data_IF_070989238494
#
_entry.id   IF_070989238494
#
_cell.length_a   1.000
_cell.length_b   1.000
_cell.length_c   1.000
_cell.angle_alpha   90.00
_cell.angle_beta   90.00
_cell.angle_gamma   90.00
#
_symmetry.space_group_name_H-M   'P 1'
#
loop_
_entity.id
_entity.type
_entity.pdbx_description
1 polymer ?
#
# COMPACT_ATOMS: atom_id res chain seq x y z
N UNK A 1 -13.09 13.88 -17.25
CA UNK A 1 -12.54 14.85 -17.46
C UNK A 1 -11.87 16.20 -16.37
N UNK A 2 -13.07 15.98 -15.32
CA UNK A 2 -12.60 17.20 -14.23
C UNK A 2 -11.91 16.61 -13.10
N UNK A 3 -11.15 15.63 -12.95
CA UNK A 3 -9.97 14.97 -12.23
C UNK A 3 -8.92 15.80 -12.69
N UNK A 4 -8.73 15.55 -14.12
CA UNK A 4 -7.34 15.81 -15.06
C UNK A 4 -7.48 17.45 -14.82
N UNK A 5 -8.17 18.09 -14.93
CA UNK A 5 -8.21 19.61 -14.84
C UNK A 5 -7.55 19.88 -13.72
N UNK A 6 -8.19 19.60 -12.49
CA UNK A 6 -8.12 19.51 -11.35
C UNK A 6 -6.69 19.51 -10.89
N UNK A 7 -6.05 18.21 -11.09
CA UNK A 7 -4.43 18.00 -11.16
C UNK A 7 -3.74 19.27 -11.54
N UNK A 8 -4.20 19.69 -12.66
CA UNK A 8 -3.52 20.35 -13.57
C UNK A 8 -3.26 21.83 -13.30
N UNK A 9 -4.42 22.21 -12.59
CA UNK A 9 -4.57 23.74 -11.95
C UNK A 9 -3.88 23.58 -10.33
N UNK A 10 -3.92 22.42 -9.50
CA UNK A 10 -3.13 22.32 -8.64
C UNK A 10 -1.24 22.06 -8.66
N UNK A 11 -1.13 21.34 -9.76
CA UNK A 11 0.15 21.57 -10.14
C UNK A 11 1.14 22.64 -10.57
N UNK A 12 -0.11 23.81 -11.15
CA UNK A 12 0.75 24.87 -11.99
C UNK A 12 0.64 25.91 -10.52
N UNK A 13 -0.31 25.54 -9.52
CA UNK A 13 -0.82 26.91 -8.31
C UNK A 13 0.97 26.57 -7.65
N UNK A 14 1.27 25.62 -7.29
CA UNK A 14 2.29 24.82 -6.72
C UNK A 14 3.88 25.18 -7.67
N UNK A 15 4.27 25.09 -8.52
CA UNK A 15 5.26 26.19 -9.21
C UNK A 15 5.10 27.44 -9.29
N UNK A 16 3.87 27.98 -9.08
CA UNK A 16 3.90 29.38 -9.39
C UNK A 16 4.04 29.88 -7.53
N UNK A 17 3.75 29.14 -6.60
CA UNK A 17 4.08 29.56 -5.02
C UNK A 17 5.91 29.32 -5.25
N UNK A 18 6.21 28.12 -5.47
CA UNK A 18 7.61 28.04 -5.32
C UNK A 18 8.77 29.03 -6.42
N UNK A 19 8.07 29.22 -7.44
CA UNK A 19 9.05 30.58 -8.33
C UNK A 19 8.70 31.68 -7.42
N UNK A 20 7.95 32.61 -7.16
CA UNK A 20 7.50 33.70 -6.10
C UNK A 20 8.19 33.51 -4.88
N UNK A 21 8.18 31.94 -4.10
CA UNK A 21 9.40 31.54 -3.26
C UNK A 21 10.68 32.55 -3.93
N UNK A 22 11.18 31.76 -4.96
CA UNK A 22 12.78 32.26 -4.80
C UNK A 22 13.02 32.97 -5.76
N UNK A 23 12.04 33.61 -6.54
CA UNK A 23 11.91 35.49 -6.71
C UNK A 23 12.13 36.09 -4.93
N UNK A 24 11.55 36.01 -4.54
CA UNK A 24 11.40 36.97 -3.00
C UNK A 24 13.14 36.57 -2.14
N UNK A 25 13.35 35.43 -1.58
CA UNK A 25 14.19 34.75 -1.14
C UNK A 25 15.47 34.36 -1.83
N UNK A 26 15.56 34.11 -3.13
CA UNK A 26 16.57 33.80 -3.43
C UNK A 26 16.89 32.01 -3.62
N UNK A 27 17.40 31.40 -4.62
CA UNK A 27 18.12 30.18 -4.92
C UNK A 27 18.53 29.20 -3.60
N UNK A 28 19.06 30.30 -2.16
CA UNK A 28 19.18 29.47 -1.21
C UNK A 28 18.08 29.20 -0.28
N UNK A 29 16.76 29.45 -0.85
CA UNK A 29 15.78 28.85 -0.35
C UNK A 29 15.50 27.24 -0.72
N UNK A 30 15.74 26.40 -1.92
CA UNK A 30 15.82 25.57 -2.17
C UNK A 30 16.79 24.50 -0.94
N UNK A 31 17.12 25.11 -0.26
CA UNK A 31 18.40 24.39 0.68
C UNK A 31 17.69 24.55 2.26
N UNK A 32 16.28 25.37 1.88
CA UNK A 32 15.68 24.88 3.73
C UNK A 32 15.10 24.15 4.27
N UNK A 33 15.04 23.94 5.23
CA UNK A 33 13.42 22.83 5.77
C UNK A 33 13.03 23.84 6.90
N UNK A 34 11.89 23.78 6.77
CA UNK A 34 10.69 24.12 7.85
C UNK A 34 10.69 22.99 9.02
N UNK A 35 9.78 23.38 9.75
CA UNK A 35 9.30 22.45 11.02
C UNK A 35 7.93 21.58 10.21
N UNK A 36 7.71 20.77 10.13
CA UNK A 36 6.23 19.89 10.17
C UNK A 36 5.14 20.46 11.15
N UNK A 37 4.07 21.32 11.23
CA UNK A 37 3.88 21.50 12.11
C UNK A 37 2.54 20.67 12.09
N UNK A 38 1.87 19.94 12.62
CA UNK A 38 0.52 18.97 12.74
C UNK A 38 -0.55 19.29 13.91
N UNK A 39 -1.35 19.13 13.60
CA UNK A 39 -2.72 20.12 14.35
C UNK A 39 -2.77 18.33 15.41
N UNK A 40 -2.58 18.23 16.63
CA UNK A 40 -3.24 17.10 16.98
C UNK A 40 -3.89 17.42 18.23
N UNK A 41 -5.20 16.46 18.19
CA UNK A 41 -6.31 16.72 19.71
C UNK A 41 -5.85 16.13 20.62
N UNK A 42 -5.32 16.81 21.66
CA UNK A 42 -4.91 16.53 23.16
C UNK A 42 -6.16 17.14 24.61
N UNK A 43 -6.52 16.15 24.88
CA UNK A 43 -7.51 16.43 25.61
C UNK A 43 -8.92 17.30 25.16
N UNK A 44 -9.11 17.10 24.12
CA UNK A 44 -10.20 18.19 23.47
C UNK A 44 -9.78 19.44 23.22
N UNK A 45 -8.25 19.62 23.32
CA UNK A 45 -8.13 21.16 22.87
C UNK A 45 -7.41 20.54 21.60
N UNK A 46 -7.05 21.64 20.28
CA UNK A 46 -6.34 21.35 18.95
C UNK A 46 -4.64 22.22 19.27
N UNK A 47 -3.93 21.35 19.51
CA UNK A 47 -2.51 21.90 19.19
C UNK A 47 -1.51 21.78 18.45
N UNK A 48 -0.91 22.43 18.01
CA UNK A 48 -0.03 22.57 16.97
C UNK A 48 1.38 21.72 17.53
N UNK A 49 1.71 20.48 16.76
CA UNK A 49 2.77 20.26 17.57
C UNK A 49 3.80 19.80 16.46
N UNK A 50 5.33 20.32 16.28
CA UNK A 50 6.02 19.24 15.65
C UNK A 50 6.24 18.22 15.06
N UNK A 51 6.26 17.60 14.17
CA UNK A 51 6.16 16.37 13.30
C UNK A 51 7.21 16.11 12.36
N UNK A 52 8.31 16.44 12.90
CA UNK A 52 9.64 16.12 11.94
C UNK A 52 9.72 17.70 11.52
N UNK A 53 10.05 17.08 10.02
CA UNK A 53 10.79 18.16 9.17
C UNK A 53 9.95 18.01 7.64
N UNK A 54 10.11 19.23 6.85
CA UNK A 54 9.80 19.32 5.20
C UNK A 54 10.76 20.74 4.83
N UNK A 55 10.54 19.98 3.49
CA UNK A 55 11.56 21.03 2.58
C UNK A 55 10.64 22.24 2.01
N UNK A 56 11.90 23.34 2.62
CA UNK A 56 10.52 24.50 1.90
C UNK A 56 10.24 24.67 0.58
N UNK A 57 11.43 24.28 -0.41
CA UNK A 57 10.40 23.95 -1.79
C UNK A 57 11.10 22.71 -2.25
N UNK A 58 12.19 22.02 -1.47
CA UNK A 58 12.33 20.61 -2.31
C UNK A 58 11.67 19.64 -1.48
N UNK A 59 10.58 18.08 -1.65
CA UNK A 59 9.87 17.74 -1.12
C UNK A 59 11.44 16.50 -0.14
N UNK A 60 10.88 16.16 1.03
CA UNK A 60 11.71 15.33 1.35
C UNK A 60 11.73 14.06 0.77
N UNK A 61 10.25 13.63 0.27
CA UNK A 61 10.37 12.50 -0.42
C UNK A 61 11.13 12.49 -1.68
N UNK A 62 11.24 13.61 -2.38
CA UNK A 62 11.94 13.67 -3.75
C UNK A 62 13.15 13.07 -3.21
N UNK A 63 14.18 13.95 -2.21
CA UNK A 63 15.89 13.76 -2.02
C UNK A 63 15.70 12.42 -1.33
N UNK A 64 14.50 11.87 -1.11
CA UNK A 64 14.71 10.36 -0.16
C UNK A 64 14.67 9.53 -1.09
N UNK A 65 14.10 9.75 -2.49
CA UNK A 65 14.12 8.37 -3.38
C UNK A 65 14.93 9.02 -4.54
N UNK A 66 16.17 10.18 -4.42
CA UNK A 66 16.69 10.39 -5.34
C UNK A 66 18.19 10.52 -4.77
N UNK A 67 18.60 10.68 -3.60
CA UNK A 67 19.74 10.97 -3.00
C UNK A 67 19.92 9.73 -1.84
N UNK A 68 19.05 9.42 -1.69
CA UNK A 68 18.70 8.01 0.03
C UNK A 68 18.10 7.20 -0.51
N UNK A 69 18.48 6.79 -1.61
CA UNK A 69 17.01 5.52 -2.15
C UNK A 69 17.84 4.54 -1.24
N UNK A 70 18.92 4.18 -0.69
CA UNK A 70 19.44 2.88 -0.25
C UNK A 70 18.61 3.00 1.39
N UNK A 71 18.28 4.14 1.86
CA UNK A 71 18.13 4.16 3.17
C UNK A 71 16.58 4.76 3.27
N UNK A 72 15.83 4.67 1.87
CA UNK A 72 14.61 5.17 1.78
C UNK A 72 14.40 3.33 1.31
N UNK A 73 14.79 3.04 0.59
CA UNK A 73 14.46 0.74 -0.15
C UNK A 73 14.45 0.16 1.70
N UNK A 74 15.52 0.44 2.37
CA UNK A 74 15.27 -0.49 3.42
C UNK A 74 14.73 -0.21 4.52
N UNK A 75 13.96 1.42 4.78
CA UNK A 75 12.91 1.59 5.32
C UNK A 75 11.60 0.74 4.72
N UNK A 76 11.20 0.72 3.54
CA UNK A 76 10.32 0.13 2.39
C UNK A 76 10.35 -1.01 2.88
N UNK A 77 11.47 -1.52 2.86
CA UNK A 77 11.30 -3.35 3.02
C UNK A 77 10.76 -4.00 4.30
N UNK A 78 11.59 -3.18 5.14
CA UNK A 78 10.67 -3.45 6.87
C UNK A 78 9.15 -3.09 6.57
N UNK A 79 9.17 -2.08 6.10
CA UNK A 79 7.80 -1.70 6.00
C UNK A 79 6.63 -2.71 5.14
N UNK A 80 7.37 -2.70 4.53
CA UNK A 80 6.52 -4.45 3.03
C UNK A 80 6.52 -5.45 4.19
N UNK A 81 7.78 -6.03 4.80
CA UNK A 81 7.70 -6.70 5.78
C UNK A 81 6.54 -7.04 7.22
N UNK A 82 6.25 -5.48 7.49
CA UNK A 82 5.09 -5.63 8.38
C UNK A 82 3.97 -5.82 8.19
N UNK A 83 3.31 -5.06 6.71
CA UNK A 83 2.65 -5.22 6.20
C UNK A 83 2.20 -6.66 5.97
N UNK A 84 3.28 -8.00 5.43
CA UNK A 84 3.25 -8.98 5.82
C UNK A 84 2.07 -10.00 6.72
N UNK A 85 3.07 -9.56 7.94
CA UNK A 85 2.48 -10.52 9.21
C UNK A 85 1.03 -10.16 9.59
N UNK A 86 0.41 -10.07 9.44
CA UNK A 86 -0.97 -9.73 9.22
C UNK A 86 -1.29 -11.06 8.72
N UNK A 87 -1.14 -11.27 7.11
CA UNK A 87 -1.48 -12.44 6.17
C UNK A 87 -0.96 -13.91 7.00
N UNK A 88 0.75 -13.62 7.53
CA UNK A 88 0.70 -14.70 7.90
C UNK A 88 0.04 -15.18 9.30
N UNK A 89 -0.21 -14.43 10.03
CA UNK A 89 -1.28 -14.77 11.50
C UNK A 89 -2.66 -15.40 11.12
N UNK A 90 -3.14 -14.88 9.98
CA UNK A 90 -4.15 -15.38 8.99
C UNK A 90 -4.23 -16.76 9.06
N UNK A 91 -2.62 -17.20 8.13
CA UNK A 91 -2.21 -18.14 7.31
C UNK A 91 -2.25 -19.11 8.52
N UNK A 92 -1.84 -18.94 9.45
CA UNK A 92 -1.28 -19.99 10.86
C UNK A 92 -2.80 -20.08 11.11
N UNK A 93 -3.92 -19.52 11.58
CA UNK A 93 -5.32 -19.55 12.25
C UNK A 93 -5.50 -20.36 11.01
N UNK A 94 -6.02 -20.32 9.98
CA UNK A 94 -6.36 -21.06 8.71
C UNK A 94 -5.91 -22.76 8.66
N UNK A 95 -4.85 -22.77 9.30
CA UNK A 95 -4.34 -24.07 8.90
C UNK A 95 -4.66 -24.53 10.53
N UNK A 96 -4.76 -24.58 11.50
CA UNK A 96 -5.62 -24.67 12.17
C UNK A 96 -6.89 -25.34 12.28
N UNK A 97 -6.81 -26.91 12.52
CA UNK A 97 -8.01 -28.16 12.67
C UNK A 97 -8.64 -26.72 14.35
N UNK A 98 -10.12 -27.51 13.81
CA UNK A 98 -11.29 -27.34 14.84
C UNK A 98 -10.99 -27.71 16.50
N UNK A 99 -10.38 -29.25 16.47
CA UNK A 99 -9.73 -29.30 17.72
C UNK A 99 -8.24 -28.87 18.34
N UNK A 100 -7.52 -28.30 17.14
CA UNK A 100 -6.61 -27.44 17.64
C UNK A 100 -6.96 -25.96 18.52
N UNK A 101 -7.93 -25.32 17.37
CA UNK A 101 -8.39 -23.98 17.65
C UNK A 101 -9.27 -23.95 18.76
N UNK A 102 -9.84 -25.31 19.88
CA UNK A 102 -10.52 -25.32 20.77
C UNK A 102 -9.32 -25.26 21.81
N UNK A 103 -8.44 -26.13 21.78
CA UNK A 103 -7.29 -26.52 22.51
C UNK A 103 -6.21 -25.19 22.80
N UNK A 104 -6.31 -24.02 21.61
CA UNK A 104 -5.60 -22.48 21.67
C UNK A 104 -7.02 -21.36 21.92
N UNK A 105 -7.71 -21.61 22.45
CA UNK A 105 -8.58 -20.91 23.17
C UNK A 105 -8.66 -19.72 23.73
N UNK A 106 -7.96 -19.78 24.60
CA UNK A 106 -7.17 -19.54 26.02
C UNK A 106 -6.41 -18.27 25.53
N UNK A 107 -5.59 -18.49 24.10
CA UNK A 107 -4.36 -17.78 23.36
C UNK A 107 -5.30 -17.40 21.81
N UNK A 108 -6.15 -17.12 22.51
CA UNK A 108 -7.41 -16.53 21.36
C UNK A 108 -8.40 -15.29 21.71
N UNK A 109 -8.13 -14.70 21.11
CA UNK A 109 -9.08 -13.54 21.30
C UNK A 109 -10.51 -14.18 21.78
N UNK A 110 -11.10 -12.97 22.42
CA UNK A 110 -13.08 -13.42 22.30
C UNK A 110 -13.24 -13.70 21.43
N UNK A 111 -13.23 -13.13 20.10
CA UNK A 111 -13.80 -13.80 18.66
C UNK A 111 -13.19 -14.92 18.39
N UNK A 112 -12.17 -15.01 18.49
CA UNK A 112 -11.31 -16.54 18.54
C UNK A 112 -10.32 -16.06 16.52
N UNK A 113 -10.53 -14.87 16.48
CA UNK A 113 -9.79 -14.81 15.11
C UNK A 113 -8.64 -13.80 14.91
N UNK A 114 -8.25 -13.73 16.48
CA UNK A 114 -6.43 -13.27 16.75
C UNK A 114 -5.96 -14.06 17.82
N UNK A 115 -4.51 -14.20 17.83
CA UNK A 115 -4.03 -14.33 19.11
C UNK A 115 -3.72 -13.21 19.95
N UNK A 116 -3.33 -13.71 21.24
CA UNK A 116 -3.40 -12.55 22.26
C UNK A 116 -1.91 -12.96 23.04
N UNK A 117 -1.13 -12.18 22.28
CA UNK A 117 0.58 -12.19 22.66
C UNK A 117 0.91 -12.40 24.29
N UNK A 118 0.01 -12.01 24.94
CA UNK A 118 0.57 -12.43 26.35
C UNK A 118 0.02 -13.71 26.89
N UNK A 119 -1.17 -14.15 26.08
CA UNK A 119 -1.98 -15.77 26.58
C UNK A 119 -1.32 -17.00 25.87
N UNK A 120 -0.60 -16.08 24.25
CA UNK A 120 0.45 -17.21 23.84
C UNK A 120 1.67 -17.81 24.34
N UNK A 121 2.70 -16.80 25.36
CA UNK A 121 3.63 -16.98 25.88
C UNK A 121 2.90 -17.70 27.09
N UNK A 122 2.27 -17.36 27.83
CA UNK A 122 1.93 -18.34 28.83
C UNK A 122 1.32 -19.86 28.61
N UNK A 123 1.08 -19.95 27.14
CA UNK A 123 0.71 -21.28 27.17
C UNK A 123 1.53 -22.06 26.97
N UNK A 124 2.93 -21.50 26.16
CA UNK A 124 3.99 -21.65 25.43
C UNK A 124 4.59 -22.96 27.24
N UNK A 125 4.54 -21.94 28.08
CA UNK A 125 5.15 -22.33 29.32
C UNK A 125 4.05 -23.52 29.69
N UNK A 126 3.30 -23.72 29.57
CA UNK A 126 2.35 -24.82 29.97
C UNK A 126 2.62 -25.91 29.44
N UNK A 127 2.15 -25.60 28.15
CA UNK A 127 2.51 -27.11 27.35
C UNK A 127 4.25 -27.46 27.29
N UNK A 128 5.12 -26.89 27.83
CA UNK A 128 6.44 -27.40 28.08
C UNK A 128 6.54 -28.01 29.05
N UNK A 129 5.37 -28.44 30.03
CA UNK A 129 5.52 -29.03 30.92
C UNK A 129 4.80 -30.39 30.80
N UNK A 130 3.77 -30.45 29.52
CA UNK A 130 3.45 -31.52 28.94
C UNK A 130 4.00 -31.91 28.24
N UNK A 131 4.36 -33.64 27.53
CA UNK A 131 4.90 -34.12 26.85
C UNK A 131 4.02 -35.29 25.74
N UNK A 132 3.38 -34.83 25.73
CA UNK A 132 1.87 -35.48 25.02
C UNK A 132 2.67 -34.88 23.43
N UNK A 133 2.15 -35.88 22.17
CA UNK A 133 2.73 -35.69 21.12
C UNK A 133 1.72 -34.54 20.84
N UNK A 134 0.53 -34.42 20.93
CA UNK A 134 -0.63 -33.26 20.65
C UNK A 134 -0.36 -31.53 21.38
N UNK A 135 0.47 -32.18 22.32
CA UNK A 135 1.04 -30.78 22.94
C UNK A 135 2.19 -30.08 22.84
N UNK A 136 3.31 -31.30 21.41
CA UNK A 136 4.12 -30.91 21.05
C UNK A 136 3.94 -30.01 19.50
N UNK A 137 2.83 -30.72 18.89
CA UNK A 137 2.31 -30.34 18.01
C UNK A 137 1.75 -28.70 17.99
N UNK A 138 1.13 -28.83 19.29
CA UNK A 138 0.35 -27.24 19.28
C UNK A 138 1.26 -26.07 20.02
N UNK A 139 1.99 -26.56 20.84
CA UNK A 139 3.38 -26.06 20.90
C UNK A 139 4.15 -25.29 20.05
N UNK A 140 4.40 -25.92 18.65
CA UNK A 140 5.24 -25.93 17.67
C UNK A 140 4.45 -24.80 16.95
N UNK A 141 3.40 -24.43 17.01
CA UNK A 141 2.47 -23.61 16.29
C UNK A 141 2.22 -22.15 16.79
N UNK A 142 2.02 -22.39 18.66
CA UNK A 142 2.08 -21.23 19.22
C UNK A 142 3.42 -20.35 19.24
N UNK A 143 4.78 -21.47 19.51
CA UNK A 143 5.98 -20.50 19.34
C UNK A 143 6.74 -19.97 17.74
N UNK A 144 5.86 -20.35 16.62
CA UNK A 144 5.67 -19.88 15.29
C UNK A 144 5.03 -18.53 15.95
N UNK A 145 3.94 -18.23 16.50
CA UNK A 145 3.43 -17.16 16.58
C UNK A 145 3.75 -16.23 17.50
N UNK A 146 4.87 -16.50 18.57
CA UNK A 146 5.69 -15.76 19.58
C UNK A 146 6.64 -15.15 18.57
N UNK A 147 7.13 -15.65 17.84
CA UNK A 147 8.35 -15.45 17.30
C UNK A 147 8.01 -14.47 16.50
N UNK A 148 7.07 -14.27 15.78
CA UNK A 148 5.79 -13.81 14.76
C UNK A 148 5.80 -12.59 15.27
N UNK A 149 5.24 -12.53 16.72
CA UNK A 149 4.91 -11.26 17.46
C UNK A 149 6.28 -10.82 17.88
N UNK A 150 7.77 -11.34 18.19
CA UNK A 150 9.03 -10.69 18.41
C UNK A 150 9.46 -10.01 17.62
N UNK A 151 9.39 -10.88 16.32
CA UNK A 151 9.81 -10.11 14.99
C UNK A 151 9.01 -8.44 14.48
N UNK A 152 7.55 -8.58 14.56
CA UNK A 152 6.84 -7.85 14.62
C UNK A 152 6.99 -5.94 15.27
N UNK A 153 7.25 -6.76 16.99
CA UNK A 153 7.76 -5.58 17.35
C UNK A 153 9.02 -5.23 17.12
N UNK A 154 9.67 -5.99 16.63
CA UNK A 154 11.57 -5.60 16.59
C UNK A 154 10.98 -4.93 14.85
N UNK A 155 10.74 -4.97 14.23
CA UNK A 155 10.36 -4.39 12.94
C UNK A 155 9.77 -2.71 13.29
N UNK A 156 8.56 -2.93 14.22
CA UNK A 156 8.10 -1.60 14.77
C UNK A 156 9.01 -0.86 14.94
N UNK A 157 10.21 -1.22 15.97
CA UNK A 157 11.37 -0.63 16.66
C UNK A 157 12.11 0.05 15.78
N UNK A 158 12.65 -1.07 14.43
CA UNK A 158 13.42 -0.93 13.54
C UNK A 158 12.85 0.37 12.66
N UNK A 159 11.35 0.44 12.19
CA UNK A 159 10.83 1.32 11.50
C UNK A 159 11.12 2.70 11.92
N UNK A 160 11.18 2.72 13.12
CA UNK A 160 10.59 3.80 13.68
C UNK A 160 11.99 4.49 14.15
N UNK A 161 12.59 3.65 14.22
CA UNK A 161 14.72 4.12 14.30
C UNK A 161 15.25 4.82 13.18
N UNK A 162 14.75 4.04 12.28
CA UNK A 162 15.43 4.44 10.99
C UNK A 162 14.73 5.24 10.37
N UNK A 163 13.27 5.53 10.23
CA UNK A 163 12.33 6.68 9.99
C UNK A 163 12.73 7.96 10.41
N UNK A 164 13.19 8.17 11.85
CA UNK A 164 13.46 9.13 12.80
C UNK A 164 15.35 9.68 12.03
N UNK A 165 16.24 8.47 11.85
CA UNK A 165 17.50 8.28 10.98
C UNK A 165 17.17 9.33 9.83
N UNK A 166 16.36 9.27 8.95
CA UNK A 166 16.27 9.34 7.40
C UNK A 166 15.56 10.22 7.23
N UNK A 167 15.09 10.65 8.36
CA UNK A 167 14.74 12.54 8.19
C UNK A 167 15.59 13.49 8.51
N UNK A 168 16.24 13.01 10.23
CA UNK A 168 17.80 13.55 10.11
C UNK A 168 18.84 13.94 9.03
N UNK A 169 18.75 12.73 8.37
CA UNK A 169 19.77 12.59 7.35
C UNK A 169 18.99 13.18 5.84
N UNK A 170 17.80 13.67 5.79
CA UNK A 170 17.08 13.96 4.24
C UNK A 170 17.82 15.40 5.01
N UNK A 171 17.05 16.25 5.90
CA UNK A 171 17.22 17.43 6.63
C UNK A 171 18.71 17.50 6.24
N UNK A 172 19.64 17.46 7.02
CA UNK A 172 20.64 17.51 6.46
C UNK A 172 21.13 17.25 5.24
N UNK A 173 20.71 16.76 4.32
CA UNK A 173 20.96 16.27 3.16
C UNK A 173 20.60 17.50 2.00
N UNK A 174 19.86 18.14 2.49
CA UNK A 174 18.96 19.72 2.01
C UNK A 174 19.53 20.61 2.69
N UNK A 175 20.33 21.01 3.87
CA UNK A 175 20.93 22.25 4.00
C UNK A 175 22.25 21.86 3.20
N UNK A 176 22.75 20.90 2.80
CA UNK A 176 24.35 20.87 2.19
C UNK A 176 23.65 20.71 0.71
N UNK A 177 22.87 20.53 -0.26
CA UNK A 177 22.81 20.51 -1.50
C UNK A 177 23.63 21.63 -1.91
N UNK A 178 24.27 21.00 -3.42
CA UNK A 178 25.25 21.91 -3.91
C UNK A 178 24.18 22.48 -5.37
N UNK A 179 24.56 23.61 -5.92
CA UNK A 179 23.21 23.87 -6.66
C UNK A 179 23.04 23.18 -7.90
N UNK A 180 24.16 22.77 -8.14
CA UNK A 180 23.86 21.36 -9.67
C UNK A 180 22.41 20.53 -8.77
N UNK A 181 22.58 19.65 -7.55
CA UNK A 181 21.79 18.77 -6.99
C UNK A 181 20.71 19.46 -7.13
N UNK A 182 20.36 20.70 -6.25
CA UNK A 182 19.12 21.57 -6.48
C UNK A 182 18.24 22.06 -7.80
N UNK A 183 19.50 21.76 -8.82
CA UNK A 183 18.51 22.55 -10.29
C UNK A 183 18.20 20.86 -10.78
N UNK A 184 18.78 19.78 -10.57
CA UNK A 184 18.48 18.48 -10.80
C UNK A 184 16.99 18.03 -10.11
N UNK A 185 17.09 18.54 -8.53
CA UNK A 185 15.90 17.98 -8.05
C UNK A 185 14.72 18.87 -8.48
N UNK A 186 15.18 20.24 -8.40
CA UNK A 186 13.52 20.83 -9.42
C UNK A 186 13.28 20.19 -10.49
N UNK A 187 14.28 20.12 -11.65
CA UNK A 187 13.81 19.52 -12.50
C UNK A 187 13.22 18.41 -12.57
N UNK A 188 13.24 17.48 -11.70
CA UNK A 188 12.66 16.22 -11.36
C UNK A 188 11.04 16.60 -10.51
N UNK A 189 10.93 17.84 -9.65
CA UNK A 189 9.83 18.35 -9.21
C UNK A 189 8.81 19.00 -10.01
N UNK A 190 9.60 19.56 -10.91
CA UNK A 190 8.34 20.37 -11.83
C UNK A 190 8.72 20.22 -13.23
N UNK A 191 9.40 19.61 -14.13
CA UNK A 191 9.93 19.60 -15.35
C UNK A 191 9.11 17.81 -15.44
N UNK A 192 9.82 17.06 -14.96
CA UNK A 192 9.32 15.70 -15.06
C UNK A 192 8.01 15.10 -15.18
N UNK A 193 7.47 15.45 -14.07
CA UNK A 193 5.86 15.11 -14.16
C UNK A 193 5.33 15.62 -15.72
N UNK A 194 4.97 16.78 -15.49
CA UNK A 194 4.42 17.38 -17.03
C UNK A 194 5.26 16.74 -18.42
N UNK A 195 6.24 16.15 -18.63
CA UNK A 195 7.02 15.48 -19.47
C UNK A 195 6.30 14.23 -19.39
N UNK A 196 6.10 13.95 -18.00
CA UNK A 196 5.31 11.80 -17.95
C UNK A 196 3.92 12.22 -18.67
N UNK A 197 3.31 13.29 -18.02
CA UNK A 197 1.94 13.64 -18.34
C UNK A 197 1.48 13.69 -19.96
N UNK A 198 2.30 14.19 -20.61
CA UNK A 198 2.23 14.73 -21.81
C UNK A 198 2.83 13.03 -22.81
N UNK A 199 3.17 12.52 -22.47
CA UNK A 199 3.90 11.32 -22.68
C UNK A 199 2.56 10.29 -22.29
N UNK A 200 2.34 10.31 -21.77
CA UNK A 200 0.52 9.59 -20.88
C UNK A 200 -0.15 9.76 -21.53
N UNK A 201 -0.41 11.13 -22.55
CA UNK A 201 -1.70 11.38 -23.13
C UNK A 201 -2.25 10.62 -24.61
N UNK A 202 -1.17 10.49 -25.42
CA UNK A 202 -2.04 9.13 -26.25
C UNK A 202 -1.97 7.80 -25.45
N UNK A 203 -1.67 7.31 -24.82
CA UNK A 203 -2.25 6.30 -23.88
C UNK A 203 -3.41 5.97 -23.60
N UNK A 204 -3.87 7.38 -22.95
CA UNK A 204 -5.33 7.71 -22.66
C UNK A 204 -6.09 7.31 -24.01
N UNK A 205 -5.84 7.88 -25.39
CA UNK A 205 -6.69 8.01 -26.15
C UNK A 205 -6.69 6.51 -27.14
N UNK A 206 -5.71 5.60 -26.88
CA UNK A 206 -5.24 4.04 -27.59
C UNK A 206 -6.44 3.36 -26.48
N UNK A 207 -5.91 3.58 -25.13
CA UNK A 207 -7.07 2.64 -24.47
C UNK A 207 -8.19 2.92 -24.49
N UNK A 208 -9.04 4.43 -24.73
CA UNK A 208 -10.19 4.56 -24.76
C UNK A 208 -10.53 3.93 -26.19
N UNK A 209 -10.09 3.82 -27.39
CA UNK A 209 -10.37 3.11 -28.50
C UNK A 209 -10.52 1.44 -28.17
N UNK A 210 -9.14 0.89 -27.50
CA UNK A 210 -9.17 -0.22 -27.43
C UNK A 210 -10.45 -0.72 -26.71
N UNK A 211 -11.05 -0.18 -25.57
CA UNK A 211 -12.05 -0.35 -24.59
C UNK A 211 -13.21 -0.54 -25.66
N UNK A 212 -13.27 0.77 -26.80
CA UNK A 212 -14.59 0.99 -27.94
C UNK A 212 -14.43 -0.20 -28.59
N UNK A 213 -12.76 -1.01 -29.11
CA UNK A 213 -13.08 -1.32 -30.26
C UNK A 213 -13.28 -3.22 -29.43
N UNK A 214 -13.14 -3.81 -28.23
CA UNK A 214 -13.07 -4.31 -27.45
C UNK A 214 -15.00 -4.66 -26.80
N UNK A 215 -16.06 -3.07 -26.70
CA UNK A 215 -17.09 -3.52 -26.62
C UNK A 215 -17.87 -3.71 -27.98
N UNK A 216 -17.07 -3.81 -28.80
CA UNK A 216 -17.69 -3.89 -30.53
C UNK A 216 -17.73 -4.89 -30.64
N UNK A 217 -16.13 -5.63 -30.61
CA UNK A 217 -16.09 -7.50 -30.50
C UNK A 217 -17.32 -7.96 -29.91
N UNK A 218 -17.24 -7.77 -28.38
CA UNK A 218 -18.18 -8.44 -27.62
C UNK A 218 -19.56 -8.48 -27.74
N UNK A 219 -20.09 -7.04 -28.27
CA UNK A 219 -21.55 -6.75 -28.62
C UNK A 219 -21.71 -7.84 -30.17
N UNK A 220 -20.57 -8.22 -31.16
CA UNK A 220 -20.69 -8.83 -32.28
C UNK A 220 -20.22 -10.54 -32.26
N UNK A 221 -19.94 -10.50 -30.94
CA UNK A 221 -19.29 -12.19 -30.52
C UNK A 221 -20.03 -13.10 -31.44
N UNK A 222 -21.53 -12.94 -31.38
CA UNK A 222 -22.15 -14.07 -31.96
C UNK A 222 -22.37 -13.37 -33.23
N UNK A 223 -22.18 -13.79 -34.40
CA UNK A 223 -23.34 -13.67 -36.11
C UNK A 223 -24.49 -13.76 -35.81
N UNK A 224 -25.07 -13.00 -36.79
CA UNK A 224 -26.61 -13.50 -37.07
C UNK A 224 -26.92 -14.55 -37.32
N UNK A 225 -25.71 -15.20 -38.34
CA UNK A 225 -25.90 -16.89 -38.33
C UNK A 225 -26.15 -17.77 -37.36
N UNK A 226 -25.11 -17.88 -36.08
CA UNK A 226 -25.19 -18.75 -35.20
C UNK A 226 -26.28 -18.53 -34.32
N UNK A 227 -26.99 -17.11 -34.04
CA UNK A 227 -28.37 -16.91 -33.03
C UNK A 227 -28.80 -17.66 -34.12
N UNK A 228 -29.60 -17.77 -35.22
CA UNK A 228 -30.47 -18.20 -36.17
C UNK A 228 -30.56 -20.17 -36.31
N UNK A 229 -28.92 -20.68 -36.22
CA UNK A 229 -28.64 -21.97 -35.91
C UNK A 229 -29.46 -22.10 -34.17
N UNK A 230 -28.70 -21.47 -33.38
CA UNK A 230 -29.02 -21.70 -32.10
C UNK A 230 -30.51 -21.94 -31.67
N UNK A 231 -31.24 -20.56 -32.70
CA UNK A 231 -32.94 -20.85 -32.49
C UNK A 231 -33.81 -22.56 -33.37
N UNK A 232 -32.86 -22.72 -34.28
CA UNK A 232 -33.09 -23.65 -34.93
C UNK A 232 -32.91 -25.15 -33.99
N UNK A 233 -31.71 -24.99 -33.41
CA UNK A 233 -31.42 -26.31 -32.01
C UNK A 233 -32.41 -26.09 -31.03
N UNK A 234 -32.93 -25.45 -31.14
CA UNK A 234 -33.87 -24.83 -29.74
C UNK A 234 -35.10 -25.27 -29.92
N UNK A 235 -35.84 -24.65 -31.52
CA UNK A 235 -37.04 -25.57 -31.71
C UNK A 235 -36.98 -26.76 -32.09
N UNK A 236 -36.19 -27.43 -32.38
CA UNK A 236 -36.09 -29.29 -32.77
C UNK A 236 -36.08 -29.48 -31.34
N UNK A 237 -35.38 -29.55 -30.18
CA UNK A 237 -35.49 -29.77 -28.86
C UNK A 237 -36.54 -29.57 -28.10
N UNK A 238 -37.42 -28.85 -28.45
CA UNK A 238 -38.65 -27.99 -28.19
C UNK A 238 -39.64 -28.96 -28.48
N UNK A 239 -39.63 -29.16 -29.79
CA UNK A 239 -40.70 -30.24 -30.67
C UNK A 239 -40.09 -32.21 -29.98
N UNK A 240 -39.39 -32.11 -29.84
CA UNK A 240 -38.14 -33.39 -29.53
C UNK A 240 -39.31 -33.80 -28.01
N UNK A 241 -39.35 -32.37 -27.08
CA UNK A 241 -39.77 -32.61 -25.78
C UNK A 241 -41.35 -32.74 -25.81
N UNK A 242 -41.98 -32.18 -26.49
CA UNK A 242 -43.09 -31.93 -26.67
C UNK A 242 -43.66 -33.68 -27.46
N UNK A 243 -42.93 -34.11 -28.34
CA UNK A 243 -43.35 -35.33 -28.83
C UNK A 243 -43.27 -36.22 -27.57
N UNK A 244 -42.68 -36.52 -26.89
CA UNK A 244 -42.60 -37.13 -25.31
C UNK A 244 -43.61 -37.33 -24.75
N UNK A 245 -43.89 -35.57 -24.57
CA UNK A 245 -45.21 -35.76 -23.83
C UNK A 245 -46.79 -36.28 -24.27
N UNK A 246 -46.92 -36.57 -25.47
CA UNK A 246 -47.65 -36.81 -26.42
C UNK A 246 -47.96 -38.43 -26.33
N UNK A 247 -47.07 -39.19 -25.87
CA UNK A 247 -47.30 -40.74 -25.58
C UNK A 247 -48.31 -41.58 -24.90
#
# INVERSE_FOLDING_TARGET
>A
ASDVYKRQDDDWTGISIDLEVLQTEGFSATKKVDPNLVIKKKDGKEQEVQDGWVGHIIPFELVQATLLSKEADELHGLESRLAEIPSEYEAILDELSEDEKESCKDALNDEGDAFVPKEVTKMIKELKKDRSAESAALRSILEKVDTLTKSEKTIKAQIKAKGAELQTKTKDTIEHLSDKQALELLEKKWIAPLVESIYKLPDTVIDSLVSKIQALQSKYATTFFEVEQQISETEATLVGMLSLIHI
#
